data_IF_755934971187
#
_entry.id   IF_755934971187
#
_cell.length_a   1.000
_cell.length_b   1.000
_cell.length_c   1.000
_cell.angle_alpha   90.00
_cell.angle_beta   90.00
_cell.angle_gamma   90.00
#
_symmetry.space_group_name_H-M   'P 1'
#
loop_
_entity.id
_entity.type
_entity.pdbx_description
1 polymer ?
#
# COMPACT_ATOMS: atom_id res chain seq x y z
N UNK A 1 -44.64 -17.85 5.78
CA UNK A 1 -43.27 -17.11 6.07
C UNK A 1 -42.41 -17.26 4.88
N UNK A 2 -41.94 -15.62 5.00
CA UNK A 2 -41.39 -14.47 3.96
C UNK A 2 -40.10 -15.43 2.93
N UNK A 3 -40.88 -14.88 1.77
CA UNK A 3 -39.68 -15.22 0.58
C UNK A 3 -38.69 -14.16 0.16
N UNK A 4 -39.04 -12.81 0.60
CA UNK A 4 -38.61 -11.67 -0.20
C UNK A 4 -37.43 -11.66 0.46
N UNK A 5 -36.42 -12.07 1.24
CA UNK A 5 -35.05 -12.16 1.41
C UNK A 5 -33.99 -12.52 0.09
N UNK A 6 -34.64 -13.41 -0.50
CA UNK A 6 -33.67 -14.30 -1.58
C UNK A 6 -33.08 -13.26 -2.82
N UNK A 7 -33.96 -11.95 -2.71
CA UNK A 7 -33.36 -10.85 -4.33
C UNK A 7 -32.92 -10.06 -3.81
N UNK A 8 -32.38 -9.79 -2.45
CA UNK A 8 -31.30 -9.08 -1.77
C UNK A 8 -29.97 -10.10 -1.75
N UNK A 9 -30.08 -11.58 -1.69
CA UNK A 9 -28.68 -12.23 -1.61
C UNK A 9 -28.45 -12.30 -3.65
N UNK A 10 -29.26 -12.25 -4.25
CA UNK A 10 -28.68 -12.66 -5.93
C UNK A 10 -27.81 -11.35 -6.42
N UNK A 11 -27.80 -9.99 -5.65
CA UNK A 11 -26.47 -9.31 -6.30
C UNK A 11 -25.13 -8.77 -5.81
N UNK A 12 -25.25 -9.74 -4.31
CA UNK A 12 -24.10 -9.90 -3.34
C UNK A 12 -23.79 -11.26 -4.31
N UNK A 13 -23.82 -12.06 -4.59
CA UNK A 13 -22.84 -13.27 -5.68
C UNK A 13 -22.06 -12.62 -6.77
N UNK A 14 -22.76 -11.45 -7.51
CA UNK A 14 -22.36 -10.83 -8.60
C UNK A 14 -21.04 -9.61 -8.37
N UNK A 15 -20.64 -9.35 -6.88
CA UNK A 15 -19.86 -8.95 -6.58
C UNK A 15 -18.45 -9.63 -7.39
N UNK A 16 -17.67 -8.90 -7.60
CA UNK A 16 -16.23 -10.02 -8.11
C UNK A 16 -15.89 -10.38 -6.61
N UNK A 17 -16.27 -11.36 -6.63
CA UNK A 17 -14.99 -11.85 -4.89
C UNK A 17 -14.00 -11.36 -5.57
N UNK A 18 -12.50 -11.47 -4.70
CA UNK A 18 -11.29 -11.16 -4.80
C UNK A 18 -10.75 -12.17 -4.95
N UNK A 19 -11.30 -13.49 -5.42
CA UNK A 19 -10.77 -14.47 -6.14
C UNK A 19 -11.09 -14.61 -7.33
N UNK A 20 -12.05 -13.74 -8.13
CA UNK A 20 -12.01 -13.45 -9.30
C UNK A 20 -10.44 -12.54 -9.78
N UNK A 21 -10.29 -12.16 -9.01
CA UNK A 21 -8.85 -10.86 -9.42
C UNK A 21 -7.90 -11.28 -9.01
N UNK A 22 -7.72 -12.42 -8.50
CA UNK A 22 -6.82 -13.28 -8.23
C UNK A 22 -6.73 -14.32 -9.32
N UNK A 23 -7.84 -14.90 -9.95
CA UNK A 23 -7.55 -15.58 -11.62
C UNK A 23 -7.09 -14.79 -12.65
N UNK A 24 -5.90 -14.31 -12.34
CA UNK A 24 -5.10 -13.53 -13.66
C UNK A 24 -5.50 -15.32 -14.40
N UNK A 25 -5.28 -14.40 -16.09
CA UNK A 25 -5.81 -15.76 -17.23
C UNK A 25 -4.53 -17.10 -16.65
N UNK A 26 -5.20 -17.84 -15.90
CA UNK A 26 -4.60 -19.28 -15.97
C UNK A 26 -5.31 -20.17 -14.86
N UNK A 27 -6.12 -20.80 -14.62
CA UNK A 27 -6.03 -21.01 -13.00
C UNK A 27 -5.30 -22.90 -12.80
N UNK A 28 -4.09 -22.45 -13.11
CA UNK A 28 -2.91 -23.65 -13.22
C UNK A 28 -1.43 -23.04 -12.60
N UNK A 29 -1.50 -21.64 -11.99
CA UNK A 29 -0.39 -21.41 -11.58
C UNK A 29 -0.61 -21.22 -9.98
N UNK A 30 0.73 -21.81 -9.11
CA UNK A 30 1.13 -21.49 -8.17
C UNK A 30 1.04 -20.02 -7.60
N UNK A 31 0.16 -19.86 -6.28
CA UNK A 31 0.45 -18.67 -6.12
C UNK A 31 1.79 -18.12 -5.74
N UNK A 32 2.72 -19.09 -5.44
CA UNK A 32 3.88 -18.45 -5.24
C UNK A 32 4.86 -18.20 -6.55
N UNK A 33 4.36 -19.03 -7.11
CA UNK A 33 4.95 -19.00 -8.90
C UNK A 33 4.34 -17.71 -9.07
N UNK A 34 3.57 -17.39 -9.21
CA UNK A 34 3.09 -16.06 -9.23
C UNK A 34 3.02 -14.82 -9.13
N UNK A 35 3.59 -14.89 -7.53
CA UNK A 35 4.02 -13.87 -7.15
C UNK A 35 5.12 -13.62 -6.99
N UNK A 36 6.41 -14.88 -7.79
CA UNK A 36 7.50 -14.55 -8.04
C UNK A 36 7.53 -14.04 -9.44
N UNK A 37 6.73 -14.35 -9.95
CA UNK A 37 6.85 -13.80 -11.64
C UNK A 37 6.27 -12.13 -11.44
N UNK A 38 5.60 -12.14 -10.53
CA UNK A 38 5.40 -10.04 -10.38
C UNK A 38 6.48 -9.64 -9.59
N UNK A 39 7.06 -9.72 -8.32
CA UNK A 39 8.57 -9.71 -7.91
C UNK A 39 9.90 -9.37 -9.15
N UNK A 40 9.88 -10.44 -9.65
CA UNK A 40 10.83 -10.55 -10.72
C UNK A 40 10.82 -9.26 -11.83
N UNK A 41 8.94 -9.63 -12.26
CA UNK A 41 9.22 -8.22 -13.08
C UNK A 41 9.13 -6.64 -12.41
N UNK A 42 8.68 -7.00 -11.49
CA UNK A 42 9.14 -5.22 -10.47
C UNK A 42 10.05 -4.84 -10.72
N UNK A 43 11.03 -6.08 -10.34
CA UNK A 43 12.64 -5.13 -10.58
C UNK A 43 13.05 -5.14 -12.10
N UNK A 44 12.48 -5.63 -12.95
CA UNK A 44 13.04 -4.71 -13.77
C UNK A 44 12.26 -3.37 -14.12
N UNK A 45 11.06 -3.23 -14.00
CA UNK A 45 10.76 -1.87 -13.71
C UNK A 45 11.47 -0.76 -12.96
N UNK A 46 11.59 -1.37 -11.87
CA UNK A 46 12.46 -0.70 -10.85
C UNK A 46 13.34 -0.02 -11.32
N UNK A 47 14.21 -0.85 -11.79
CA UNK A 47 15.52 -0.75 -12.72
C UNK A 47 15.64 -0.05 -13.75
N UNK A 48 14.79 0.13 -14.66
CA UNK A 48 14.69 0.87 -15.86
C UNK A 48 13.73 2.36 -15.19
N UNK A 49 12.87 2.50 -14.22
CA UNK A 49 12.37 4.06 -13.57
C UNK A 49 13.65 4.48 -13.09
N UNK A 50 14.44 4.02 -12.33
CA UNK A 50 15.31 4.49 -11.69
C UNK A 50 16.95 5.10 -12.97
N UNK A 51 16.79 4.27 -13.92
CA UNK A 51 17.94 4.23 -14.55
C UNK A 51 17.59 5.68 -15.45
N UNK A 52 16.59 5.76 -15.80
CA UNK A 52 16.02 6.91 -16.87
C UNK A 52 15.87 8.30 -16.36
N UNK A 53 16.72 8.39 -15.01
CA UNK A 53 16.62 9.80 -14.19
C UNK A 53 17.98 10.44 -14.95
N UNK A 54 17.38 12.16 -14.68
CA UNK A 54 18.49 12.97 -14.90
C UNK A 54 19.40 12.72 -13.62
N UNK A 55 20.82 13.48 -14.04
CA UNK A 55 21.71 13.23 -12.86
C UNK A 55 21.44 14.32 -12.02
N UNK A 56 21.31 15.33 -11.86
CA UNK A 56 20.74 16.78 -10.96
C UNK A 56 19.25 15.93 -10.54
N UNK A 57 18.75 15.20 -10.38
CA UNK A 57 17.55 14.40 -9.32
C UNK A 57 17.88 13.38 -8.65
N UNK A 58 19.45 12.93 -8.68
CA UNK A 58 19.32 11.65 -7.81
C UNK A 58 19.37 12.20 -6.32
N UNK A 59 19.52 13.43 -6.32
CA UNK A 59 19.12 13.58 -4.66
C UNK A 59 17.66 13.81 -4.52
N UNK A 60 16.94 14.31 -4.90
CA UNK A 60 14.99 14.23 -4.81
C UNK A 60 14.71 13.25 -5.32
N UNK A 61 15.79 12.46 -5.69
CA UNK A 61 14.78 10.78 -6.38
C UNK A 61 14.98 9.63 -5.12
N UNK A 62 16.72 10.23 -4.49
CA UNK A 62 16.74 9.42 -2.80
C UNK A 62 15.47 9.67 -1.78
N UNK A 63 15.31 11.34 -1.52
CA UNK A 63 14.39 11.34 -0.96
C UNK A 63 12.32 10.65 -1.64
N UNK A 64 12.35 11.11 -2.72
CA UNK A 64 11.00 10.08 -3.30
C UNK A 64 11.35 8.60 -2.88
N UNK A 65 12.42 7.87 -2.79
CA UNK A 65 12.24 6.69 -2.59
C UNK A 65 12.35 5.74 -0.81
N UNK A 66 12.39 7.05 -0.49
CA UNK A 66 12.15 7.49 0.96
C UNK A 66 10.81 7.07 1.34
N UNK A 67 10.14 7.52 0.98
CA UNK A 67 8.82 8.57 1.39
C UNK A 67 7.92 6.57 0.51
N UNK A 68 8.46 6.13 -0.21
CA UNK A 68 7.60 5.11 -1.36
C UNK A 68 8.15 3.94 -0.06
N UNK A 69 9.25 3.98 0.06
CA UNK A 69 9.10 3.05 1.04
C UNK A 69 7.74 2.02 2.54
N UNK A 70 7.63 3.44 2.80
CA UNK A 70 6.03 3.63 3.37
C UNK A 70 5.15 2.58 2.72
N UNK A 71 4.97 2.05 1.86
CA UNK A 71 4.55 0.98 1.43
C UNK A 71 3.83 -0.49 2.73
N UNK A 72 4.24 0.24 3.65
CA UNK A 72 4.66 -0.89 5.03
C UNK A 72 3.17 -0.18 5.60
N UNK A 73 2.60 0.93 5.23
CA UNK A 73 1.12 1.40 5.89
C UNK A 73 0.56 0.25 5.67
N UNK A 74 0.58 -0.09 4.67
CA UNK A 74 -0.75 -1.54 3.82
C UNK A 74 -0.12 -2.62 4.96
N UNK A 75 0.78 -3.05 5.24
CA UNK A 75 1.26 -4.42 6.34
C UNK A 75 0.62 -3.73 7.97
N UNK A 76 0.49 -2.70 8.50
CA UNK A 76 -0.11 -2.12 9.07
C UNK A 76 -0.71 -1.69 9.46
N UNK A 77 -1.74 -1.54 8.90
CA UNK A 77 -3.12 -1.51 8.51
C UNK A 77 -3.92 -2.66 8.76
N UNK A 78 -3.26 -3.93 8.01
CA UNK A 78 -3.78 -4.97 8.18
C UNK A 78 -3.41 -5.85 9.40
N UNK A 79 -2.53 -5.75 10.19
CA UNK A 79 -2.05 -5.96 11.41
C UNK A 79 -2.55 -5.19 12.67
N UNK A 80 -3.71 -3.93 12.64
CA UNK A 80 -4.30 -3.08 13.45
C UNK A 80 -6.21 -3.89 12.62
N UNK A 81 -6.36 -4.01 11.30
CA UNK A 81 -7.68 -4.16 11.08
C UNK A 81 -7.85 -6.01 11.20
N UNK A 82 -6.90 -6.87 11.01
CA UNK A 82 -7.15 -7.79 10.89
C UNK A 82 -7.99 -8.51 12.74
N UNK A 83 -7.33 -8.31 13.65
CA UNK A 83 -7.23 -8.24 15.04
C UNK A 83 -8.29 -7.91 15.43
N UNK A 84 -10.18 -6.94 14.94
CA UNK A 84 -10.94 -6.59 15.35
C UNK A 84 -12.40 -6.42 15.13
N UNK A 85 -13.00 -7.35 15.20
CA UNK A 85 -14.63 -7.02 15.10
C UNK A 85 -14.83 -6.11 15.59
N UNK A 86 -14.43 -5.07 15.86
CA UNK A 86 -14.98 -3.81 16.22
C UNK A 86 -14.37 -3.03 17.54
N UNK A 87 -15.09 -2.52 18.44
CA UNK A 87 -14.66 -1.81 19.39
C UNK A 87 -14.30 -3.17 20.76
N UNK A 88 -15.16 -3.78 20.43
CA UNK A 88 -15.69 -5.33 21.35
C UNK A 88 -14.15 -5.95 21.77
N UNK A 89 -13.63 -6.51 20.63
CA UNK A 89 -12.07 -6.95 20.29
C UNK A 89 -10.68 -6.23 21.30
N UNK A 90 -10.97 -5.03 21.30
CA UNK A 90 -9.88 -3.87 22.19
C UNK A 90 -9.32 -4.37 23.59
N UNK A 91 -10.72 -4.92 24.22
CA UNK A 91 -10.36 -5.33 25.66
C UNK A 91 -10.23 -6.46 25.84
N UNK A 92 -9.97 -7.44 24.99
CA UNK A 92 -9.33 -8.87 25.49
C UNK A 92 -7.89 -8.72 25.70
N UNK A 93 -7.33 -8.84 27.23
CA UNK A 93 -5.67 -8.45 27.80
C UNK A 93 -4.89 -9.19 27.02
N UNK A 94 -4.98 -10.21 26.28
CA UNK A 94 -3.94 -11.04 25.41
C UNK A 94 -3.26 -10.83 24.17
N UNK A 95 -4.17 -9.94 23.75
CA UNK A 95 -3.35 -9.27 22.77
C UNK A 95 -3.04 -7.56 22.59
N UNK A 96 -2.91 -7.52 23.98
CA UNK A 96 -1.82 -5.97 24.08
C UNK A 96 -0.76 -5.47 23.00
N UNK A 97 -0.16 -6.77 22.93
CA UNK A 97 1.29 -6.40 22.32
C UNK A 97 0.96 -6.12 21.15
N UNK A 98 -0.04 -6.97 20.05
CA UNK A 98 0.17 -6.72 18.65
C UNK A 98 -0.55 -5.90 18.47
N UNK A 99 -1.74 -5.23 19.14
CA UNK A 99 -1.82 -3.60 19.08
C UNK A 99 -1.14 -2.67 19.38
N UNK A 100 -0.48 -2.33 20.22
CA UNK A 100 0.62 -1.66 20.38
C UNK A 100 1.70 -1.15 19.43
N UNK A 101 2.46 -3.12 18.82
CA UNK A 101 3.27 -2.91 17.73
C UNK A 101 2.23 -2.16 16.49
N UNK A 102 0.95 -3.00 16.24
CA UNK A 102 0.20 -1.97 15.10
C UNK A 102 0.25 -0.67 15.15
N UNK A 103 -0.14 0.27 16.21
CA UNK A 103 -0.29 1.36 16.29
C UNK A 103 0.89 1.95 15.98
N UNK A 104 2.08 1.58 16.64
CA UNK A 104 3.15 2.28 17.01
C UNK A 104 4.26 2.12 15.51
N UNK A 105 3.89 0.69 14.49
CA UNK A 105 3.82 0.56 13.07
C UNK A 105 3.50 1.86 12.43
N UNK A 106 2.10 1.55 12.39
CA UNK A 106 0.84 2.80 11.46
C UNK A 106 1.79 4.28 12.07
N UNK A 107 2.09 4.69 13.28
CA UNK A 107 2.35 5.67 13.69
C UNK A 107 4.04 6.35 12.98
N UNK A 108 5.16 5.12 12.64
CA UNK A 108 6.18 4.90 12.15
C UNK A 108 6.04 5.34 10.48
N UNK A 109 4.91 3.98 10.14
CA UNK A 109 4.72 4.56 8.13
C UNK A 109 4.49 5.94 8.31
N UNK A 110 3.35 6.54 9.36
CA UNK A 110 2.86 7.85 8.73
C UNK A 110 4.22 8.82 8.59
N UNK A 111 5.18 9.03 9.51
CA UNK A 111 6.28 9.48 9.72
C UNK A 111 7.01 9.48 8.67
N UNK A 112 7.32 8.36 7.87
CA UNK A 112 8.17 8.47 6.71
C UNK A 112 7.24 8.76 5.68
N UNK A 113 6.03 8.59 5.47
CA UNK A 113 4.57 9.51 4.38
C UNK A 113 5.11 11.08 4.16
N UNK A 114 5.05 11.68 5.51
CA UNK A 114 4.76 12.65 5.63
C UNK A 114 6.30 13.64 5.30
N UNK A 115 7.05 12.69 6.03
CA UNK A 115 8.51 13.51 6.17
C UNK A 115 9.38 13.80 4.99
N UNK A 116 9.31 11.95 4.10
CA UNK A 116 9.75 12.17 2.58
C UNK A 116 8.80 12.66 2.19
N UNK A 117 7.61 13.14 1.99
CA UNK A 117 6.79 13.99 0.62
C UNK A 117 7.33 15.56 1.01
N UNK A 118 7.34 15.84 2.46
CA UNK A 118 7.96 16.97 2.77
C UNK A 118 8.77 17.35 2.04
N UNK A 119 10.09 16.68 2.32
CA UNK A 119 11.40 17.08 2.03
C UNK A 119 11.64 17.09 0.86
N UNK A 120 10.83 16.00 -0.07
CA UNK A 120 11.03 15.91 -1.38
C UNK A 120 10.68 17.25 -2.02
N UNK A 121 9.27 17.83 -1.64
CA UNK A 121 8.47 18.95 -2.00
C UNK A 121 9.44 20.42 -2.00
N UNK A 122 10.01 20.33 -0.69
CA UNK A 122 11.33 21.21 -0.70
C UNK A 122 12.31 21.43 -1.86
N UNK A 123 12.94 19.82 -2.12
CA UNK A 123 13.89 19.89 -2.87
C UNK A 123 13.62 19.92 -4.11
N UNK A 124 12.60 19.64 -4.45
CA UNK A 124 11.97 19.65 -6.13
C UNK A 124 11.35 21.39 -6.07
N UNK A 125 11.01 22.28 -5.08
CA UNK A 125 10.91 23.65 -5.03
C UNK A 125 12.00 24.31 -5.44
N UNK A 126 13.34 24.27 -5.17
CA UNK A 126 14.66 24.94 -5.31
C UNK A 126 14.70 24.32 -7.25
N UNK A 127 13.97 23.59 -7.71
CA UNK A 127 14.39 23.47 -8.84
C UNK A 127 13.20 24.20 -9.90
N UNK A 128 12.16 25.12 -9.28
CA UNK A 128 11.30 26.31 -9.57
C UNK A 128 12.10 27.56 -9.89
N UNK A 129 12.26 27.88 -11.18
CA UNK A 129 12.32 29.18 -11.28
C UNK A 129 11.70 30.05 -10.08
N UNK A 130 12.47 31.31 -9.61
CA UNK A 130 11.78 32.22 -9.02
C UNK A 130 11.31 33.22 -10.52
N UNK A 131 9.58 33.39 -10.18
CA UNK A 131 9.45 33.91 -11.15
C UNK A 131 9.32 34.06 -13.00
N UNK A 132 8.90 33.16 -13.79
CA UNK A 132 8.53 34.09 -14.96
C UNK A 132 7.58 35.02 -15.18
N UNK A 133 8.14 35.71 -14.87
CA UNK A 133 7.32 37.33 -15.27
C UNK A 133 8.13 37.76 -16.50
N UNK A 134 7.36 36.76 -17.57
CA UNK A 134 7.13 37.15 -19.03
C UNK A 134 6.42 36.40 -19.88
#
# INVERSE_FOLDING_TARGET
MNNSRKWIALPAALLPTQAFAASGIGGAIDPVVYELMVFVMAIFVGYYVVWSVTPALHTPLMSVTNAISSVIVVGALLAVAVEHGGLEGFMSGDELASKTFGVLALAMAAVNIFGGFLVTQRMLAMYKKKGDKR
#
